data_IF_594705575160
#
_entry.id   IF_594705575160
#
_cell.length_a   1.000
_cell.length_b   1.000
_cell.length_c   1.000
_cell.angle_alpha   90.00
_cell.angle_beta   90.00
_cell.angle_gamma   90.00
#
_symmetry.space_group_name_H-M   'P 1'
#
loop_
_entity.id
_entity.type
_entity.pdbx_description
1 polymer ?
#
# COMPACT_ATOMS: atom_id res chain seq x y z
N UNK A 1 -25.18 -23.61 -34.33
CA UNK A 1 -24.17 -23.00 -33.74
C UNK A 1 -24.37 -21.65 -33.22
N UNK A 2 -24.47 -20.88 -32.17
CA UNK A 2 -25.19 -19.56 -31.87
C UNK A 2 -23.37 -18.71 -31.60
N UNK A 3 -23.35 -18.08 -31.99
CA UNK A 3 -22.40 -17.45 -31.45
C UNK A 3 -22.18 -16.84 -30.31
N UNK A 4 -20.96 -17.25 -29.80
CA UNK A 4 -21.29 -16.42 -28.18
C UNK A 4 -20.39 -15.17 -28.09
N UNK A 5 -21.32 -14.28 -27.88
CA UNK A 5 -21.12 -13.00 -27.78
C UNK A 5 -20.14 -12.91 -26.48
N UNK A 6 -18.55 -12.61 -26.80
CA UNK A 6 -17.22 -12.28 -25.73
C UNK A 6 -17.99 -11.18 -25.18
N UNK A 7 -18.40 -11.74 -23.86
CA UNK A 7 -18.39 -10.95 -22.79
C UNK A 7 -17.20 -10.56 -21.88
N UNK A 8 -16.97 -9.83 -22.31
CA UNK A 8 -15.55 -9.12 -21.42
C UNK A 8 -15.84 -9.13 -19.74
N UNK A 9 -14.95 -10.09 -19.22
CA UNK A 9 -14.87 -10.06 -17.68
C UNK A 9 -15.13 -8.31 -17.40
N UNK A 10 -16.50 -8.12 -16.95
CA UNK A 10 -16.44 -7.02 -15.91
C UNK A 10 -16.16 -7.05 -14.78
N UNK A 11 -15.53 -6.67 -14.46
CA UNK A 11 -14.87 -6.10 -13.20
C UNK A 11 -15.99 -5.80 -12.59
N UNK A 12 -15.98 -6.36 -10.88
CA UNK A 12 -17.14 -5.89 -10.06
C UNK A 12 -17.71 -4.44 -10.12
N UNK A 13 -18.56 -4.30 -10.19
CA UNK A 13 -19.11 -2.19 -9.69
C UNK A 13 -18.77 -1.91 -8.98
N UNK A 14 -18.35 -2.09 -7.83
CA UNK A 14 -17.70 -1.52 -6.60
C UNK A 14 -15.98 -1.61 -7.08
N UNK A 15 -15.69 -1.99 -7.91
CA UNK A 15 -14.25 -2.15 -8.32
C UNK A 15 -13.93 -1.34 -9.46
N UNK A 16 -14.74 -0.80 -10.05
CA UNK A 16 -14.89 0.22 -10.95
C UNK A 16 -14.58 1.23 -10.48
N UNK A 17 -13.60 2.13 -10.14
CA UNK A 17 -13.30 3.68 -10.07
C UNK A 17 -14.13 4.38 -10.85
N UNK A 18 -14.91 5.13 -10.37
CA UNK A 18 -15.33 5.95 -11.19
C UNK A 18 -14.38 7.51 -11.26
N UNK A 19 -13.77 7.74 -12.33
CA UNK A 19 -13.19 9.27 -12.59
C UNK A 19 -14.09 10.42 -11.71
N UNK A 20 -14.34 9.92 -10.76
CA UNK A 20 -14.56 11.39 -10.03
C UNK A 20 -13.47 12.45 -9.75
N UNK A 21 -13.71 13.90 -10.22
CA UNK A 21 -12.82 15.13 -10.58
C UNK A 21 -12.10 14.73 -8.77
N UNK A 22 -11.09 14.26 -8.29
CA UNK A 22 -10.11 13.94 -7.28
C UNK A 22 -10.01 14.95 -6.32
N UNK A 23 -10.85 15.24 -5.31
CA UNK A 23 -10.86 16.66 -4.95
C UNK A 23 -10.04 16.71 -3.49
N UNK A 24 -8.52 16.43 -3.71
CA UNK A 24 -7.89 16.22 -2.91
C UNK A 24 -7.12 17.10 -1.74
N UNK A 25 -7.89 18.55 -1.63
CA UNK A 25 -7.75 19.64 -1.35
C UNK A 25 -6.23 19.68 -0.14
N UNK A 26 -5.30 19.49 -1.79
CA UNK A 26 -3.98 19.99 -1.59
C UNK A 26 -3.78 21.19 -2.61
N UNK A 27 -3.00 22.05 -2.22
CA UNK A 27 -2.56 22.79 -3.28
C UNK A 27 -1.28 22.97 -4.59
N UNK A 28 -1.87 23.48 -5.43
CA UNK A 28 -0.77 23.18 -6.35
C UNK A 28 0.26 23.05 -6.40
N UNK A 29 1.09 23.49 -5.51
CA UNK A 29 2.40 24.04 -5.34
C UNK A 29 2.72 22.38 -3.91
N UNK A 30 2.03 22.50 -3.54
CA UNK A 30 1.96 21.14 -2.28
C UNK A 30 1.69 19.76 -3.46
N UNK A 31 0.95 19.76 -4.63
CA UNK A 31 1.10 18.95 -5.54
C UNK A 31 2.29 18.50 -6.14
N UNK A 32 3.39 19.71 -7.03
CA UNK A 32 4.25 19.62 -7.42
C UNK A 32 5.16 19.12 -6.41
N UNK A 33 5.57 19.49 -5.25
CA UNK A 33 6.17 18.95 -4.40
C UNK A 33 6.29 17.07 -4.08
N UNK A 34 4.40 16.53 -4.20
CA UNK A 34 4.34 15.31 -4.23
C UNK A 34 4.69 14.53 -5.35
N UNK A 35 4.54 15.28 -6.70
CA UNK A 35 5.22 14.46 -7.98
C UNK A 35 6.45 14.16 -7.63
N UNK A 36 7.03 15.15 -8.00
CA UNK A 36 8.92 15.28 -7.31
C UNK A 36 8.84 13.88 -5.99
N UNK A 37 8.24 13.93 -5.10
CA UNK A 37 8.25 13.20 -4.14
C UNK A 37 8.17 11.58 -4.60
N UNK A 38 6.85 11.59 -5.19
CA UNK A 38 6.52 10.28 -6.34
C UNK A 38 8.35 9.99 -7.09
N UNK A 39 8.52 10.98 -8.42
CA UNK A 39 9.49 10.70 -9.07
C UNK A 39 10.88 9.82 -7.86
N UNK A 40 11.29 10.54 -7.17
CA UNK A 40 12.50 10.25 -6.07
C UNK A 40 12.23 9.10 -5.41
N UNK A 41 10.52 8.23 -5.46
CA UNK A 41 10.66 7.01 -5.16
C UNK A 41 10.30 6.24 -6.53
N UNK A 42 10.09 6.32 -7.11
CA UNK A 42 10.18 5.57 -8.51
C UNK A 42 10.21 6.35 -9.51
N UNK A 43 11.31 6.29 -9.84
CA UNK A 43 12.06 7.22 -11.19
C UNK A 43 12.22 6.44 -12.27
N UNK A 44 12.12 7.35 -13.40
CA UNK A 44 12.33 6.73 -14.76
C UNK A 44 14.17 6.06 -14.59
N UNK A 45 14.47 5.10 -15.10
CA UNK A 45 15.96 5.01 -15.22
C UNK A 45 16.52 4.72 -16.71
N UNK A 46 17.55 5.20 -17.12
CA UNK A 46 18.01 4.89 -18.55
C UNK A 46 18.26 3.63 -18.64
N UNK A 47 17.53 3.19 -19.98
CA UNK A 47 18.12 2.27 -20.63
C UNK A 47 19.40 1.96 -20.46
N UNK A 48 19.92 0.93 -20.33
CA UNK A 48 21.53 -0.45 -20.69
C UNK A 48 20.71 -0.59 -21.92
N UNK A 49 21.31 -0.41 -22.99
CA UNK A 49 21.46 -0.80 -24.64
C UNK A 49 21.64 -2.03 -24.84
N UNK A 50 21.76 -2.52 -24.14
CA UNK A 50 21.74 -4.24 -24.28
C UNK A 50 20.61 -5.05 -24.29
N UNK A 51 20.41 -5.69 -25.51
CA UNK A 51 19.59 -6.99 -25.87
C UNK A 51 18.30 -5.97 -26.62
N UNK A 52 17.40 -6.70 -27.31
CA UNK A 52 16.21 -6.11 -28.11
C UNK A 52 14.70 -6.40 -26.64
N UNK A 53 15.07 -5.68 -25.77
CA UNK A 53 14.04 -5.52 -24.47
C UNK A 53 12.80 -5.55 -25.34
N UNK A 54 11.77 -6.28 -24.46
CA UNK A 54 10.57 -6.58 -24.47
C UNK A 54 9.77 -5.16 -23.98
N UNK A 55 8.72 -5.15 -24.67
CA UNK A 55 8.03 -3.81 -25.15
C UNK A 55 7.45 -3.48 -23.28
N UNK A 56 7.01 -4.18 -22.84
CA UNK A 56 6.84 -4.03 -21.54
C UNK A 56 7.95 -3.84 -20.19
N UNK A 57 9.07 -4.34 -20.21
CA UNK A 57 10.40 -3.88 -19.76
C UNK A 57 10.63 -2.11 -20.72
N UNK A 58 10.52 -1.74 -21.41
CA UNK A 58 11.07 -0.62 -21.45
C UNK A 58 9.94 0.42 -21.09
N UNK A 59 8.36 -0.01 -21.43
CA UNK A 59 7.76 1.14 -20.55
C UNK A 59 7.69 1.25 -18.90
N UNK A 60 8.19 -0.18 -18.42
CA UNK A 60 8.18 0.16 -17.11
C UNK A 60 9.70 0.62 -16.64
N UNK A 61 10.62 1.01 -17.42
CA UNK A 61 11.75 1.56 -16.93
C UNK A 61 11.87 3.37 -17.80
N UNK A 62 10.63 3.47 -18.59
CA UNK A 62 10.57 4.92 -18.49
C UNK A 62 9.41 5.44 -17.67
N UNK A 63 8.62 4.32 -17.25
CA UNK A 63 7.65 5.05 -16.26
C UNK A 63 7.81 5.59 -15.23
N UNK A 64 7.52 6.78 -14.43
CA UNK A 64 7.52 7.04 -13.46
C UNK A 64 6.23 7.40 -12.23
N UNK A 65 6.66 7.55 -11.15
CA UNK A 65 5.53 7.91 -10.60
C UNK A 65 4.90 9.17 -10.09
N UNK A 66 5.94 10.01 -10.83
CA UNK A 66 5.32 11.82 -10.69
C UNK A 66 4.29 12.02 -12.10
N UNK A 67 4.16 11.10 -12.80
CA UNK A 67 3.13 11.02 -14.16
C UNK A 67 1.97 10.95 -13.77
N UNK A 68 1.20 11.97 -14.05
CA UNK A 68 -0.72 12.62 -13.97
C UNK A 68 -0.77 10.63 -14.65
N UNK A 69 -1.77 10.48 -13.12
CA UNK A 69 -2.93 11.20 -12.39
C UNK A 69 -2.26 10.11 -10.99
N UNK A 70 -1.20 9.40 -11.30
CA UNK A 70 -0.38 8.85 -9.67
C UNK A 70 -0.56 10.19 -8.50
N UNK A 71 0.08 11.40 -8.73
CA UNK A 71 0.63 11.97 -7.45
C UNK A 71 -1.49 12.11 -7.32
N UNK A 72 -2.12 12.95 -7.65
CA UNK A 72 -3.53 12.96 -7.51
C UNK A 72 -4.19 12.10 -7.00
N UNK A 73 -3.98 10.59 -7.42
CA UNK A 73 -5.15 9.69 -6.75
C UNK A 73 -4.05 9.37 -5.47
N UNK A 74 -2.53 9.46 -5.00
CA UNK A 74 -1.61 9.46 -3.88
C UNK A 74 -2.54 10.11 -2.75
N UNK A 75 -2.58 11.57 -3.36
CA UNK A 75 -2.95 12.35 -2.37
C UNK A 75 -4.44 12.10 -2.01
N UNK A 76 -5.40 11.95 -2.40
CA UNK A 76 -7.15 11.24 -2.67
C UNK A 76 -7.29 9.67 -1.91
N UNK A 77 -6.03 8.99 -2.46
CA UNK A 77 -6.06 8.08 -1.28
C UNK A 77 -5.32 8.31 0.70
N UNK A 78 -4.86 9.13 -0.11
CA UNK A 78 -4.00 9.60 1.86
C UNK A 78 -5.13 10.32 2.66
N UNK A 79 -5.89 11.25 1.95
CA UNK A 79 -7.08 12.30 2.42
C UNK A 79 -8.35 10.79 3.04
N UNK A 80 -8.41 10.00 1.87
CA UNK A 80 -9.65 9.06 2.33
C UNK A 80 -9.31 8.08 3.31
N UNK A 81 -7.77 7.49 3.06
CA UNK A 81 -7.62 6.50 4.44
C UNK A 81 -6.42 6.44 5.88
N UNK A 82 -5.74 7.65 5.58
CA UNK A 82 -5.10 8.16 6.37
C UNK A 82 -5.76 8.40 7.48
N UNK A 83 -5.38 8.29 8.69
CA UNK A 83 -5.32 9.52 10.08
C UNK A 83 -5.78 10.58 9.62
N UNK A 84 -6.47 11.56 9.73
CA UNK A 84 -6.36 13.31 9.74
C UNK A 84 -5.02 13.98 10.28
N UNK A 85 -4.51 13.46 11.76
CA UNK A 85 -3.35 14.20 11.83
C UNK A 85 -1.60 13.50 11.05
N UNK A 86 -2.51 12.55 10.88
CA UNK A 86 -1.30 12.19 9.44
C UNK A 86 -0.99 12.92 7.84
N UNK A 87 -2.81 13.15 7.61
CA UNK A 87 -2.81 13.97 6.45
C UNK A 87 -2.40 15.38 6.39
N UNK A 88 -3.03 15.63 8.12
CA UNK A 88 -2.11 17.06 8.37
C UNK A 88 -0.04 17.44 8.53
N UNK A 89 -0.15 16.36 8.63
CA UNK A 89 1.32 16.10 9.08
C UNK A 89 1.86 16.19 7.44
N UNK A 90 1.52 15.11 6.47
CA UNK A 90 1.60 15.58 5.30
C UNK A 90 1.72 16.25 4.56
N UNK A 91 0.59 17.39 4.75
CA UNK A 91 0.54 18.48 4.25
C UNK A 91 0.94 19.75 4.50
N UNK A 92 1.69 19.77 6.00
CA UNK A 92 3.09 20.47 6.13
C UNK A 92 4.00 20.58 5.76
N UNK A 93 4.44 19.16 5.90
CA UNK A 93 5.39 18.98 4.85
C UNK A 93 5.76 19.31 3.79
N UNK A 94 4.81 18.88 3.08
CA UNK A 94 4.67 19.54 1.47
C UNK A 94 4.74 21.07 1.40
N UNK A 95 3.58 21.43 2.33
CA UNK A 95 3.85 22.81 2.08
C UNK A 95 4.92 23.35 2.25
N UNK A 96 5.92 22.92 3.50
CA UNK A 96 7.50 23.53 3.31
C UNK A 96 7.83 23.08 2.78
N UNK A 97 8.34 21.83 1.80
CA UNK A 97 9.18 21.55 0.39
C UNK A 97 8.88 22.46 -0.62
N UNK A 98 7.23 23.09 -0.70
CA UNK A 98 7.23 23.95 -1.58
C UNK A 98 7.60 25.20 -1.21
N UNK A 99 8.70 25.79 -0.61
CA UNK A 99 9.39 27.22 -0.20
C UNK A 99 11.06 26.78 -0.16
N UNK A 100 11.42 27.56 -0.71
CA UNK A 100 13.38 27.69 -0.78
C UNK A 100 13.83 27.31 0.82
N UNK A 101 13.15 28.49 1.35
CA UNK A 101 13.64 28.01 3.39
C UNK A 101 13.09 26.80 4.20
N UNK A 102 11.81 26.44 3.35
CA UNK A 102 11.26 25.30 3.96
C UNK A 102 11.93 24.13 3.89
N UNK A 103 12.44 23.65 2.41
CA UNK A 103 13.42 23.05 2.48
C UNK A 103 14.88 22.79 2.78
N UNK A 104 15.65 24.31 2.63
CA UNK A 104 16.40 24.23 3.47
C UNK A 104 16.66 23.36 4.92
N UNK A 105 15.50 24.05 5.63
CA UNK A 105 14.88 23.64 6.88
C UNK A 105 14.87 22.07 7.19
N UNK A 106 14.04 21.35 5.70
CA UNK A 106 13.91 20.25 6.04
C UNK A 106 14.72 19.16 5.17
N UNK A 107 15.59 19.69 4.45
CA UNK A 107 16.60 18.96 3.50
C UNK A 107 18.14 19.24 3.40
N UNK A 108 17.76 20.62 4.74
CA UNK A 108 20.03 21.05 4.60
C UNK A 108 20.47 20.97 3.54
N UNK A 109 21.59 20.86 3.50
CA UNK A 109 22.70 21.94 2.51
C UNK A 109 22.49 20.89 1.26
N UNK A 110 21.71 20.05 0.92
CA UNK A 110 21.07 19.67 -0.10
C UNK A 110 20.22 20.17 -1.29
N UNK A 111 19.93 20.89 -0.62
CA UNK A 111 19.12 22.31 -1.37
C UNK A 111 20.31 23.16 -2.09
N UNK A 112 21.32 22.76 -1.86
CA UNK A 112 22.66 24.26 -2.51
C UNK A 112 22.57 23.66 -3.81
N UNK A 113 22.78 25.16 -4.88
CA UNK A 113 23.09 25.01 -5.96
C UNK A 113 23.57 25.72 -6.79
N UNK A 114 25.13 25.77 -6.90
CA UNK A 114 25.92 26.72 -6.93
C UNK A 114 25.62 28.21 -8.02
N UNK A 115 24.40 27.84 -8.84
CA UNK A 115 23.20 28.37 -9.87
C UNK A 115 22.52 28.98 -9.20
N UNK A 116 22.22 30.32 -9.57
CA UNK A 116 21.25 31.54 -8.78
C UNK A 116 19.82 30.79 -9.44
N UNK A 117 18.87 30.40 -8.81
CA UNK A 117 18.91 30.41 -7.01
C UNK A 117 19.38 29.55 -6.73
N UNK A 118 20.22 29.92 -5.11
CA UNK A 118 21.37 29.44 -4.31
C UNK A 118 21.09 28.03 -3.51
N UNK A 119 19.53 28.57 -3.62
CA UNK A 119 18.55 27.42 -2.15
C UNK A 119 17.26 27.26 -3.82
N UNK A 120 17.49 25.80 -3.91
CA UNK A 120 16.15 25.67 -4.97
C UNK A 120 15.35 24.71 -3.69
N UNK A 121 14.20 24.87 -4.51
CA UNK A 121 12.82 24.08 -3.78
C UNK A 121 12.94 22.99 -3.98
N UNK A 122 12.19 22.10 -3.59
CA UNK A 122 12.22 20.57 -3.26
C UNK A 122 12.09 19.72 -5.07
N UNK A 123 11.00 20.29 -5.85
CA UNK A 123 10.75 20.21 -6.67
C UNK A 123 11.51 20.37 -7.85
N UNK A 124 12.78 21.67 -7.78
CA UNK A 124 13.55 22.13 -8.80
C UNK A 124 14.60 21.34 -8.26
N UNK A 125 15.21 20.46 -7.10
CA UNK A 125 16.51 20.24 -6.60
C UNK A 125 16.27 18.52 -7.89
N UNK A 126 18.05 18.22 -8.23
CA UNK A 126 18.35 17.40 -9.15
C UNK A 126 17.44 15.33 -8.57
N UNK A 127 17.03 14.61 -9.26
CA UNK A 127 16.81 13.46 -9.00
C UNK A 127 17.43 12.76 -8.09
N UNK A 128 19.13 12.59 -7.89
CA UNK A 128 19.93 11.97 -7.32
C UNK A 128 20.06 12.60 -5.31
N UNK A 129 19.87 13.81 -5.78
CA UNK A 129 20.05 14.70 -4.77
C UNK A 129 18.32 14.28 -3.88
N UNK A 130 17.52 14.74 -4.29
CA UNK A 130 16.26 14.29 -4.21
C UNK A 130 15.97 12.79 -3.39
N UNK A 131 16.75 11.91 -3.73
CA UNK A 131 16.63 10.24 -3.77
C UNK A 131 17.41 10.37 -2.32
N UNK A 132 18.56 11.25 -2.16
CA UNK A 132 19.82 11.31 -1.47
C UNK A 132 18.86 11.67 -0.07
N UNK A 133 18.19 12.36 -0.03
CA UNK A 133 16.94 13.89 1.24
C UNK A 133 16.13 12.36 1.65
N UNK A 134 15.26 11.93 0.31
CA UNK A 134 14.71 10.26 0.94
C UNK A 134 15.00 9.88 2.04
N UNK A 135 16.46 8.81 1.32
CA UNK A 135 17.26 8.32 2.39
C UNK A 135 17.51 8.58 3.75
N UNK A 136 17.58 9.50 3.40
CA UNK A 136 18.46 10.33 5.27
C UNK A 136 16.97 10.30 6.13
N UNK A 137 15.89 10.69 5.03
CA UNK A 137 14.40 10.47 6.36
C UNK A 137 14.18 9.70 6.13
N UNK A 138 14.61 8.18 5.15
CA UNK A 138 14.33 7.20 5.95
C UNK A 138 14.60 6.77 7.30
N UNK A 139 16.21 6.77 7.10
CA UNK A 139 17.29 6.02 8.06
C UNK A 139 17.73 7.23 9.41
N UNK A 140 16.96 8.04 9.32
CA UNK A 140 16.79 9.04 10.55
C UNK A 140 16.49 8.53 11.90
N UNK A 141 16.66 8.47 12.97
CA UNK A 141 16.32 8.46 14.54
C UNK A 141 16.62 8.95 15.31
N UNK A 142 16.59 10.38 14.99
CA UNK A 142 16.63 11.40 16.08
C UNK A 142 15.19 12.05 16.60
N UNK A 143 14.76 12.86 17.63
CA UNK A 143 13.48 13.00 17.47
C UNK A 143 13.00 13.90 16.75
N UNK A 144 13.34 14.68 16.39
CA UNK A 144 12.88 15.73 15.26
C UNK A 144 12.72 14.78 13.79
N UNK A 145 13.10 13.98 13.18
CA UNK A 145 13.67 13.52 11.89
C UNK A 145 12.47 12.44 11.88
N UNK A 146 11.86 11.73 13.16
CA UNK A 146 11.01 10.93 13.11
C UNK A 146 9.74 11.58 12.24
N UNK A 147 9.59 12.41 12.33
CA UNK A 147 8.38 13.07 11.73
C UNK A 147 8.22 13.11 10.10
N UNK A 148 9.66 13.32 10.09
CA UNK A 148 9.92 13.20 8.17
C UNK A 148 10.16 11.74 7.73
N UNK A 149 10.35 11.01 8.71
CA UNK A 149 10.60 9.47 8.29
C UNK A 149 9.27 9.20 8.35
N UNK A 150 7.87 9.07 9.37
CA UNK A 150 6.80 8.98 9.08
C UNK A 150 6.11 9.64 7.81
N UNK A 151 6.58 10.87 7.30
CA UNK A 151 6.12 11.67 5.97
C UNK A 151 6.35 10.55 5.07
N UNK A 152 7.94 10.47 5.10
CA UNK A 152 8.31 9.33 4.08
C UNK A 152 7.70 7.90 4.06
N UNK A 153 7.63 7.06 5.08
CA UNK A 153 6.82 6.26 5.30
C UNK A 153 5.59 6.18 4.23
N UNK A 154 4.36 7.59 4.90
CA UNK A 154 3.29 7.44 4.12
C UNK A 154 2.81 7.78 2.86
N UNK A 155 4.22 8.25 2.82
CA UNK A 155 3.53 8.70 0.85
C UNK A 155 4.38 7.43 -0.25
N UNK A 156 5.76 6.81 0.33
CA UNK A 156 6.27 5.70 -0.03
C UNK A 156 5.20 4.82 -0.12
N UNK A 157 4.22 4.13 0.92
CA UNK A 157 3.27 3.50 0.83
C UNK A 157 2.36 3.48 -0.04
N UNK A 158 1.60 4.62 0.12
CA UNK A 158 0.50 5.31 -0.80
C UNK A 158 0.81 5.34 -2.55
N UNK A 159 2.17 5.60 -2.58
CA UNK A 159 2.63 5.62 -3.93
C UNK A 159 2.77 4.46 -4.40
N UNK A 160 3.56 3.84 -3.91
CA UNK A 160 3.79 2.30 -4.14
C UNK A 160 2.66 1.39 -4.59
N UNK A 161 1.72 1.64 -3.31
CA UNK A 161 0.46 1.30 -3.66
C UNK A 161 -0.16 1.52 -4.81
N UNK A 162 -0.11 2.83 -5.60
CA UNK A 162 -1.06 3.20 -6.16
C UNK A 162 -0.23 3.01 -7.99
N UNK A 163 1.02 3.19 -7.61
CA UNK A 163 1.87 2.71 -8.75
C UNK A 163 1.30 1.04 -9.01
N UNK A 164 1.73 0.26 -8.36
CA UNK A 164 1.47 -1.27 -8.39
C UNK A 164 0.33 -1.77 -8.88
N UNK A 165 -0.80 -1.37 -7.86
CA UNK A 165 -2.04 -1.53 -8.28
C UNK A 165 -2.89 -0.89 -8.89
N UNK A 166 -2.67 0.24 -9.60
CA UNK A 166 -3.09 0.91 -10.80
C UNK A 166 -3.42 0.07 -12.17
N UNK A 167 -4.85 0.01 -12.30
CA UNK A 167 -4.88 -0.68 -13.66
C UNK A 167 -5.74 0.14 -14.56
N UNK A 168 -5.58 0.54 -16.13
CA UNK A 168 -6.05 1.05 -16.85
C UNK A 168 -7.12 0.76 -17.38
N UNK A 169 -7.52 1.60 -18.27
CA UNK A 169 -8.88 1.15 -18.85
C UNK A 169 -8.79 -0.60 -20.12
N UNK A 170 -8.02 -0.94 -19.93
CA UNK A 170 -7.92 -2.82 -20.55
C UNK A 170 -7.24 -4.04 -19.35
N UNK A 171 -7.52 -3.49 -18.05
CA UNK A 171 -7.40 -4.33 -17.31
C UNK A 171 -5.75 -4.61 -16.71
N UNK A 172 -4.67 -3.69 -17.97
CA UNK A 172 -3.37 -3.98 -17.66
C UNK A 172 -2.85 -2.98 -16.54
N UNK A 173 -1.40 -3.07 -16.12
CA UNK A 173 -0.55 -2.41 -15.05
C UNK A 173 0.71 -2.40 -16.39
N UNK A 174 1.32 -0.95 -15.99
CA UNK A 174 2.71 -0.69 -16.43
C UNK A 174 3.66 -2.04 -16.04
N UNK A 175 4.00 -1.87 -14.72
CA UNK A 175 4.63 -2.74 -14.11
C UNK A 175 4.66 -4.40 -14.18
N UNK A 176 3.45 -4.66 -14.59
CA UNK A 176 3.19 -6.41 -14.18
C UNK A 176 3.67 -7.16 -14.89
N UNK A 177 3.37 -6.70 -16.28
CA UNK A 177 4.15 -8.14 -17.12
C UNK A 177 5.90 -7.41 -17.15
N UNK A 178 6.23 -6.88 -17.10
CA UNK A 178 7.81 -6.46 -16.42
C UNK A 178 8.31 -7.27 -15.43
N UNK A 179 7.61 -7.43 -14.61
CA UNK A 179 8.08 -8.27 -13.61
C UNK A 179 7.71 -9.65 -13.07
N UNK A 180 6.89 -10.05 -14.28
CA UNK A 180 7.10 -11.21 -14.69
C UNK A 180 5.65 -12.12 -13.93
N UNK A 181 4.55 -10.79 -13.73
CA UNK A 181 3.34 -11.02 -13.26
C UNK A 181 2.13 -11.57 -14.40
N UNK A 182 1.83 -12.15 -14.46
CA UNK A 182 1.01 -12.61 -15.30
C UNK A 182 -0.64 -12.43 -14.99
N UNK A 183 -1.69 -11.50 -15.49
CA UNK A 183 -2.83 -11.89 -14.87
C UNK A 183 -3.96 -12.88 -15.42
N UNK A 184 -4.16 -13.60 -14.27
CA UNK A 184 -5.40 -14.90 -14.57
C UNK A 184 -6.44 -14.71 -15.44
N UNK A 185 -6.69 -14.46 -16.30
CA UNK A 185 -7.51 -14.19 -17.08
C UNK A 185 -8.75 -15.05 -17.77
N UNK A 186 -8.11 -16.31 -16.65
CA UNK A 186 -9.39 -18.11 -16.82
C UNK A 186 -10.49 -17.25 -16.26
N UNK A 187 -11.60 -17.27 -17.04
CA UNK A 187 -12.92 -16.94 -17.12
C UNK A 187 -13.22 -17.88 -16.30
N UNK A 188 -13.62 -17.70 -14.89
CA UNK A 188 -14.37 -18.33 -13.34
C UNK A 188 -15.05 -19.24 -14.61
N UNK A 189 -15.19 -20.45 -14.73
CA UNK A 189 -15.96 -21.49 -14.90
C UNK A 189 -17.34 -21.00 -13.49
N UNK A 190 -18.33 -21.07 -14.11
CA UNK A 190 -19.73 -20.66 -13.06
C UNK A 190 -19.55 -21.96 -11.86
N UNK A 191 -18.53 -21.75 -10.90
CA UNK A 191 -18.47 -22.32 -9.62
C UNK A 191 -19.61 -21.86 -9.22
N UNK A 192 -20.55 -22.59 -9.47
CA UNK A 192 -21.38 -22.51 -8.07
C UNK A 192 -20.94 -22.06 -6.59
N UNK A 193 -21.49 -20.76 -6.00
CA UNK A 193 -21.06 -20.03 -5.15
C UNK A 193 -20.08 -20.92 -3.92
N UNK A 194 -19.06 -21.83 -4.07
CA UNK A 194 -18.68 -22.53 -3.06
C UNK A 194 -18.13 -21.45 -2.32
N UNK A 195 -18.60 -21.06 -1.35
CA UNK A 195 -17.95 -20.79 0.06
C UNK A 195 -16.06 -20.47 0.19
N UNK A 196 -15.77 -19.76 0.16
CA UNK A 196 -14.30 -19.58 0.06
C UNK A 196 -13.71 -20.67 1.39
N UNK A 197 -13.23 -21.49 0.96
CA UNK A 197 -12.76 -22.43 2.71
C UNK A 197 -12.25 -21.83 3.39
N UNK A 198 -11.38 -20.28 3.10
CA UNK A 198 -10.99 -19.16 4.20
C UNK A 198 -12.03 -18.50 4.85
N UNK A 199 -12.98 -18.18 4.46
CA UNK A 199 -14.47 -17.36 4.89
C UNK A 199 -15.12 -18.26 5.95
N UNK A 200 -14.37 -19.54 5.73
CA UNK A 200 -14.91 -20.35 7.28
C UNK A 200 -14.46 -20.21 8.46
N UNK A 201 -13.02 -19.70 8.04
CA UNK A 201 -12.44 -19.47 9.39
C UNK A 201 -12.60 -17.91 10.07
N UNK A 202 -12.24 -17.05 9.06
CA UNK A 202 -12.68 -15.69 9.56
C UNK A 202 -13.36 -15.23 10.39
N UNK A 203 -12.60 -14.82 11.18
CA UNK A 203 -13.82 -13.68 12.62
C UNK A 203 -13.16 -12.52 12.28
N UNK A 204 -13.75 -11.43 12.19
CA UNK A 204 -13.41 -9.84 12.31
C UNK A 204 -13.65 -9.77 13.66
N UNK A 205 -12.88 -9.82 14.26
CA UNK A 205 -12.83 -9.34 15.37
C UNK A 205 -13.02 -7.69 15.87
N UNK A 206 -13.25 -7.03 15.11
CA UNK A 206 -14.11 -5.50 14.95
C UNK A 206 -15.38 -5.30 14.86
N UNK A 207 -16.45 -6.70 14.77
CA UNK A 207 -17.87 -6.51 14.93
C UNK A 207 -17.93 -7.31 16.05
N UNK A 208 -17.25 -7.99 16.73
CA UNK A 208 -17.01 -8.64 17.83
C UNK A 208 -16.81 -7.82 19.24
N UNK A 209 -17.86 -8.33 20.21
CA UNK A 209 -17.68 -7.96 21.95
C UNK A 209 -16.64 -8.95 22.59
N UNK A 210 -16.49 -9.06 23.55
CA UNK A 210 -15.46 -10.00 24.70
C UNK A 210 -15.56 -11.11 24.79
N UNK A 211 -17.51 -11.30 24.92
CA UNK A 211 -18.06 -12.12 24.93
C UNK A 211 -18.38 -13.17 23.61
N UNK A 212 -18.47 -12.63 22.69
CA UNK A 212 -18.94 -13.08 21.55
C UNK A 212 -17.72 -13.29 20.52
N UNK A 213 -16.84 -12.55 21.05
CA UNK A 213 -15.18 -13.42 20.37
C UNK A 213 -14.71 -14.78 21.12
N UNK A 214 -14.61 -14.65 22.08
CA UNK A 214 -14.98 -16.22 22.77
C UNK A 214 -15.51 -17.39 22.64
N UNK A 215 -17.05 -16.86 22.21
CA UNK A 215 -17.91 -17.52 21.68
C UNK A 215 -17.52 -18.44 20.02
N UNK A 216 -16.86 -17.53 19.27
CA UNK A 216 -16.86 -17.45 17.85
C UNK A 216 -15.31 -18.15 17.79
N UNK A 217 -14.29 -18.03 18.85
CA UNK A 217 -13.35 -18.78 18.36
C UNK A 217 -13.58 -20.36 19.39
N UNK A 218 -14.61 -20.67 20.25
CA UNK A 218 -14.48 -21.83 20.68
C UNK A 218 -15.05 -22.46 19.23
N UNK A 219 -16.35 -21.56 19.05
CA UNK A 219 -17.37 -22.22 17.82
C UNK A 219 -16.32 -22.94 16.47
N UNK A 220 -15.36 -22.06 16.24
CA UNK A 220 -14.07 -22.38 15.23
C UNK A 220 -13.40 -24.16 15.71
N UNK A 221 -13.17 -24.19 16.74
CA UNK A 221 -12.42 -25.12 17.68
C UNK A 221 -11.10 -24.83 17.83
N UNK A 222 -11.02 -23.18 18.47
CA UNK A 222 -9.69 -23.55 19.06
C UNK A 222 -9.97 -23.45 21.00
N UNK A 223 -8.97 -23.64 21.38
CA UNK A 223 -9.48 -23.57 23.18
C UNK A 223 -8.80 -22.16 23.91
N UNK A 224 -9.70 -21.62 24.10
CA UNK A 224 -9.37 -20.18 24.40
C UNK A 224 -10.22 -20.62 26.27
N UNK A 225 -8.83 -19.62 26.73
CA UNK A 225 -8.82 -19.63 28.85
C UNK A 225 -8.51 -18.26 28.56
N UNK A 226 -10.04 -17.50 29.36
CA UNK A 226 -9.61 -16.21 29.91
C UNK A 226 -8.53 -16.17 30.92
N UNK A 227 -8.00 -15.30 30.78
CA UNK A 227 -7.30 -15.13 32.57
C UNK A 227 -8.07 -14.04 33.36
N UNK A 228 -8.20 -14.58 34.44
CA UNK A 228 -9.32 -13.79 35.20
C UNK A 228 -8.31 -13.31 36.41
N UNK A 229 -7.11 -13.23 36.07
CA UNK A 229 -5.97 -12.24 37.26
C UNK A 229 -5.45 -10.88 36.68
N UNK A 230 -6.21 -10.76 34.99
CA UNK A 230 -6.15 -9.53 34.06
C UNK A 230 -6.89 -9.45 33.07
N UNK A 231 -8.39 -8.99 33.74
CA UNK A 231 -9.25 -9.03 33.22
C UNK A 231 -9.58 -8.42 31.71
N UNK A 232 -8.77 -8.65 30.77
CA UNK A 232 -8.44 -7.87 29.37
C UNK A 232 -7.61 -8.45 28.65
N UNK A 233 -7.50 -10.32 29.24
CA UNK A 233 -6.15 -11.22 28.01
C UNK A 233 -6.81 -12.50 28.19
N UNK A 234 -6.72 -12.72 26.65
CA UNK A 234 -7.22 -14.09 26.40
C UNK A 234 -6.06 -14.64 25.72
N UNK A 235 -5.80 -16.36 25.96
CA UNK A 235 -5.05 -17.28 26.13
C UNK A 235 -5.74 -18.29 24.65
N UNK A 236 -4.99 -18.22 23.62
CA UNK A 236 -5.34 -18.83 22.64
C UNK A 236 -4.35 -20.30 22.34
N UNK A 237 -4.73 -21.22 22.18
CA UNK A 237 -4.11 -22.61 22.19
C UNK A 237 -4.26 -23.03 20.69
N UNK A 238 -3.27 -23.28 19.83
CA UNK A 238 -3.11 -23.37 18.56
C UNK A 238 -1.24 -23.72 18.35
N UNK A 239 -1.80 -24.48 17.32
CA UNK A 239 0.00 -25.11 17.01
C UNK A 239 0.68 -24.14 16.17
N UNK A 240 0.11 -23.42 15.65
CA UNK A 240 1.17 -21.99 14.79
C UNK A 240 0.25 -21.34 14.55
N UNK A 241 1.04 -19.57 15.35
CA UNK A 241 0.66 -18.60 15.25
C UNK A 241 1.38 -17.59 13.73
N UNK A 242 0.82 -17.02 13.17
CA UNK A 242 1.21 -16.33 12.22
C UNK A 242 0.72 -14.66 11.92
N UNK A 243 1.75 -14.37 12.67
CA UNK A 243 1.99 -12.34 12.56
C UNK A 243 2.21 -11.94 11.85
N UNK A 244 1.06 -11.25 10.78
CA UNK A 244 0.69 -10.26 9.64
C UNK A 244 0.04 -11.60 8.33
N UNK A 245 -1.11 -11.29 8.07
CA UNK A 245 -1.86 -11.20 7.20
C UNK A 245 -1.89 -11.06 5.14
N UNK A 246 -0.89 -10.63 5.10
CA UNK A 246 -0.63 -10.39 3.68
C UNK A 246 0.09 -11.56 2.97
N UNK A 247 -0.10 -11.25 1.31
CA UNK A 247 0.47 -12.18 0.52
C UNK A 247 0.71 -13.24 0.97
N UNK A 248 1.76 -13.55 1.80
CA UNK A 248 2.56 -14.45 2.45
C UNK A 248 2.06 -15.41 3.32
N UNK A 249 1.92 -14.56 4.46
CA UNK A 249 0.92 -15.19 5.46
C UNK A 249 -0.44 -15.63 5.56
N UNK A 250 -0.95 -15.11 4.88
CA UNK A 250 -2.55 -15.97 4.36
C UNK A 250 -2.10 -17.11 3.72
N UNK A 251 -1.21 -17.18 2.60
CA UNK A 251 -1.04 -18.66 2.08
C UNK A 251 -0.35 -19.41 2.81
N UNK A 252 0.33 -18.84 4.07
CA UNK A 252 1.05 -19.77 4.47
C UNK A 252 0.10 -20.21 5.77
N UNK A 253 -0.84 -19.89 6.32
CA UNK A 253 -1.69 -20.05 7.05
C UNK A 253 -2.62 -21.52 6.47
N UNK A 254 -3.05 -21.04 4.97
CA UNK A 254 -3.94 -21.79 4.30
C UNK A 254 -3.19 -23.47 3.88
N UNK A 255 -1.95 -23.34 4.17
CA UNK A 255 -0.99 -24.22 3.67
C UNK A 255 -1.15 -25.29 5.06
N UNK A 256 -0.73 -24.65 6.26
CA UNK A 256 -0.71 -25.20 7.25
C UNK A 256 -2.04 -25.75 7.94
N UNK A 257 -3.05 -25.03 7.85
CA UNK A 257 -4.70 -25.51 8.13
C UNK A 257 -5.00 -26.74 7.53
N UNK A 258 -4.58 -26.57 6.31
CA UNK A 258 -4.77 -27.78 5.61
C UNK A 258 -4.06 -28.93 5.84
N UNK A 259 -2.99 -28.83 6.47
CA UNK A 259 -2.36 -29.83 6.99
C UNK A 259 -2.97 -30.59 8.26
N UNK A 260 -4.26 -29.95 8.92
CA UNK A 260 -4.60 -30.44 9.77
C UNK A 260 -4.07 -29.57 11.21
N UNK A 261 -3.27 -28.51 11.36
CA UNK A 261 -3.19 -27.74 12.01
C UNK A 261 -4.13 -26.51 12.27
N UNK A 262 -4.01 -26.30 13.84
CA UNK A 262 -4.83 -25.50 14.24
C UNK A 262 -4.10 -23.96 14.27
N UNK A 263 -4.32 -23.27 12.76
CA UNK A 263 -3.39 -22.13 12.99
C UNK A 263 -4.10 -20.59 13.17
N UNK A 264 -3.68 -19.73 14.07
CA UNK A 264 -4.35 -18.13 14.64
C UNK A 264 -2.91 -17.50 13.61
N UNK A 265 -3.77 -16.89 12.09
CA UNK A 265 -3.27 -15.51 11.74
C UNK A 265 -3.85 -14.43 12.17
N UNK A 266 -2.47 -13.30 12.35
CA UNK A 266 -3.31 -12.44 13.08
C UNK A 266 -2.93 -10.90 12.63
N UNK A 267 -3.07 -9.49 11.88
CA UNK A 267 -2.89 -8.53 11.75
C UNK A 267 -3.72 -7.34 12.82
N UNK A 268 -2.70 -6.60 12.73
CA UNK A 268 -2.50 -5.20 13.58
C UNK A 268 -2.77 -4.37 12.30
N UNK A 269 -4.14 -3.66 11.84
CA UNK A 269 -4.20 -2.52 10.96
C UNK A 269 -5.03 -1.06 11.89
N UNK A 270 -3.61 -0.36 11.98
CA UNK A 270 -4.29 1.34 12.48
C UNK A 270 -4.76 1.29 13.66
N UNK A 271 -4.10 0.08 14.55
CA UNK A 271 -4.69 0.49 16.14
C UNK A 271 -5.94 -0.72 16.17
N UNK A 272 -6.78 -1.44 15.15
CA UNK A 272 -7.59 -2.60 15.01
C UNK A 272 -6.65 -3.82 14.67
N UNK A 273 -6.83 -4.86 15.96
CA UNK A 273 -6.84 -6.05 15.67
C UNK A 273 -7.96 -6.53 14.32
N UNK A 274 -7.51 -7.25 13.33
CA UNK A 274 -8.17 -8.32 12.72
C UNK A 274 -7.31 -9.92 13.08
N UNK A 275 -8.10 -10.54 13.61
CA UNK A 275 -7.43 -12.16 13.54
C UNK A 275 -8.27 -12.60 12.48
N UNK A 276 -7.17 -13.69 11.80
CA UNK A 276 -7.07 -14.60 11.22
C UNK A 276 -7.60 -15.85 11.77
N UNK A 277 -8.22 -16.45 11.84
CA UNK A 277 -8.69 -17.97 12.08
C UNK A 277 -8.09 -18.67 10.76
N UNK A 278 -7.32 -19.96 11.07
CA UNK A 278 -7.34 -20.85 9.80
C UNK A 278 -7.98 -22.38 10.56
N UNK A 279 -9.18 -22.93 10.69
CA UNK A 279 -9.03 -24.19 10.76
C UNK A 279 -10.28 -25.05 9.63
N UNK A 280 -9.98 -25.68 9.33
CA UNK A 280 -10.37 -26.92 8.49
C UNK A 280 -10.74 -27.89 9.13
#
# INVERSE_FOLDING_TARGET
MAKMEDREVRSHPLLRRRRTELSHGFSSSQMEAMAAFCEALIPPLPLVKEDPLHQSILAFYEASASQAPIPDEVAALLVDRANPKAVFLVKLVLRLLSFRIGTLLLCGYLCFDWRWPFVLKFSEISLEKREQILKDWSVAHQRYTVLLRMVFMIIKMFCCFKFFSRIDGESKNIAWEAMGYRVDTRKRLNDTRKERPLERGLIEAGKEDDSTLLQSLSMKGLAVTEDQKHGSTYTIKCDVVIVGSGCGGGVAAAILAKSGLKVDSSQQLMGRLCCWLELL
#
